data_IF_906539577366
#
_entry.id   IF_906539577366
#
_cell.length_a   1.000
_cell.length_b   1.000
_cell.length_c   1.000
_cell.angle_alpha   90.00
_cell.angle_beta   90.00
_cell.angle_gamma   90.00
#
_symmetry.space_group_name_H-M   'P 1'
#
loop_
_entity.id
_entity.type
_entity.pdbx_description
1 polymer ?
#
# COMPACT_ATOMS: atom_id res chain seq x y z
N UNK A 1 0.72 8.31 18.44
CA UNK A 1 0.86 6.77 18.03
C UNK A 1 -0.44 6.60 17.39
N UNK A 2 -0.90 5.76 16.57
CA UNK A 2 -1.83 5.90 16.17
C UNK A 2 -2.38 4.50 15.39
N UNK A 3 -3.65 3.33 15.29
CA UNK A 3 -3.51 2.06 15.31
C UNK A 3 -4.79 1.96 14.16
N UNK A 4 -4.58 1.40 12.87
CA UNK A 4 -5.85 1.22 12.08
C UNK A 4 -5.84 -0.58 11.37
N UNK A 5 -6.97 -0.69 11.34
CA UNK A 5 -7.15 -2.13 10.87
C UNK A 5 -6.44 -2.34 8.83
N UNK A 6 -6.28 -3.02 8.57
CA UNK A 6 -5.94 -3.62 7.44
C UNK A 6 -7.24 -4.01 6.97
N UNK A 7 -7.94 -3.38 5.74
CA UNK A 7 -8.79 -4.01 5.09
C UNK A 7 -7.77 -4.84 3.66
N UNK A 8 -6.67 -4.62 2.68
CA UNK A 8 -6.26 -5.54 2.42
C UNK A 8 -4.90 -4.93 1.96
N UNK A 9 -4.12 -5.49 1.60
CA UNK A 9 -2.79 -5.89 1.36
C UNK A 9 -1.86 -7.04 0.11
N UNK A 10 -1.45 -5.96 -0.43
CA UNK A 10 -0.68 -6.39 -1.68
C UNK A 10 0.94 -6.32 -1.85
N UNK A 11 1.87 -7.39 -2.26
CA UNK A 11 3.24 -7.27 -2.42
C UNK A 11 3.58 -6.93 -3.88
N UNK A 12 4.13 -5.94 -3.95
CA UNK A 12 4.23 -5.80 -5.56
C UNK A 12 5.30 -6.45 -6.30
N UNK A 13 4.99 -7.52 -7.27
CA UNK A 13 5.72 -7.99 -8.52
C UNK A 13 6.53 -7.05 -8.79
N UNK A 14 7.34 -8.08 -9.91
CA UNK A 14 8.27 -7.99 -11.31
C UNK A 14 6.81 -7.48 -11.97
N UNK A 15 5.88 -7.56 -12.35
CA UNK A 15 4.77 -7.33 -13.40
C UNK A 15 3.37 -6.15 -12.92
N UNK A 16 2.79 -7.40 -12.20
CA UNK A 16 1.71 -7.09 -11.09
C UNK A 16 1.65 -7.13 -9.40
N UNK A 17 0.83 -6.62 -8.81
CA UNK A 17 1.24 -6.57 -7.27
C UNK A 17 0.08 -7.88 -7.23
N UNK A 18 0.56 -8.84 -6.27
CA UNK A 18 -0.07 -9.94 -6.00
C UNK A 18 -0.82 -9.40 -4.51
N UNK A 19 -1.91 -10.01 -4.53
CA UNK A 19 -2.89 -9.46 -2.90
C UNK A 19 -2.54 -11.07 -2.33
N UNK A 20 -2.47 -10.83 -0.55
CA UNK A 20 -1.88 -11.33 0.15
C UNK A 20 -3.45 -11.38 1.06
N UNK A 21 -3.90 -12.28 0.88
CA UNK A 21 -4.82 -12.96 1.16
C UNK A 21 -5.22 -13.24 2.74
N UNK A 22 -5.73 -12.27 3.50
CA UNK A 22 -5.47 -11.58 5.12
C UNK A 22 -6.35 -12.54 5.82
N UNK A 23 -6.32 -13.26 7.02
CA UNK A 23 -6.69 -13.74 7.99
C UNK A 23 -7.00 -12.40 8.60
N UNK A 24 -6.44 -11.44 9.19
CA UNK A 24 -6.13 -10.30 9.79
C UNK A 24 -4.99 -9.34 9.83
N UNK A 25 -5.71 -8.16 10.15
CA UNK A 25 -3.89 -7.05 10.00
C UNK A 25 -4.41 -6.12 10.41
N UNK A 26 -2.98 -5.37 11.32
CA UNK A 26 -3.02 -4.35 12.06
C UNK A 26 -1.80 -3.20 11.21
N UNK A 27 -2.08 -1.65 11.39
CA UNK A 27 -0.63 -0.78 10.75
C UNK A 27 -0.89 0.03 11.71
N UNK A 28 0.14 0.12 12.48
CA UNK A 28 0.63 0.92 13.62
C UNK A 28 1.67 2.67 12.68
N UNK A 29 0.74 3.89 12.40
CA UNK A 29 1.53 4.96 12.87
C UNK A 29 2.37 5.21 13.68
N UNK A 30 3.94 5.04 14.18
CA UNK A 30 4.29 5.27 14.97
C UNK A 30 4.69 6.89 15.35
N UNK A 31 4.23 7.72 14.68
CA UNK A 31 4.65 9.06 15.01
C UNK A 31 5.94 9.29 15.32
N UNK A 32 6.64 9.10 15.08
CA UNK A 32 8.15 9.00 15.51
C UNK A 32 9.39 10.25 14.49
N UNK A 33 9.85 10.39 14.72
CA UNK A 33 10.81 11.29 13.65
C UNK A 33 11.50 10.58 12.58
N UNK A 34 11.37 9.35 12.34
CA UNK A 34 11.77 8.79 11.60
C UNK A 34 10.23 8.07 10.79
N UNK A 35 9.61 8.74 10.55
CA UNK A 35 8.14 8.57 10.01
C UNK A 35 7.54 7.40 9.56
N UNK A 36 7.74 6.32 11.02
CA UNK A 36 7.87 4.64 10.71
C UNK A 36 6.44 4.33 10.98
N UNK A 37 6.53 3.36 10.24
CA UNK A 37 5.28 2.51 10.38
C UNK A 37 5.35 1.11 10.98
N UNK A 38 4.78 0.50 11.67
CA UNK A 38 4.80 -1.47 11.94
C UNK A 38 3.19 -1.75 10.76
N UNK A 39 3.53 -2.70 10.45
CA UNK A 39 2.31 -3.51 9.59
C UNK A 39 2.76 -5.24 10.28
N UNK A 40 1.41 -5.44 10.65
CA UNK A 40 1.25 -7.10 10.77
C UNK A 40 0.25 -7.57 10.52
N UNK A 41 0.64 -8.43 9.82
CA UNK A 41 -0.49 -9.41 8.61
C UNK A 41 -0.68 -10.67 9.60
N UNK A 42 -1.94 -11.51 9.90
CA UNK A 42 -1.99 -12.31 10.10
C UNK A 42 -2.29 -13.61 8.80
N UNK A 43 -1.90 -14.25 8.14
CA UNK A 43 -2.36 -14.96 7.01
C UNK A 43 -2.19 -16.50 7.26
N UNK A 44 -2.27 -16.90 6.23
CA UNK A 44 -2.45 -18.51 5.91
C UNK A 44 -0.90 -18.75 5.85
N UNK A 45 -0.64 -19.44 6.59
CA UNK A 45 1.20 -20.37 6.48
C UNK A 45 1.55 -20.81 4.74
N UNK A 46 0.51 -20.54 3.86
CA UNK A 46 0.86 -20.72 2.39
C UNK A 46 2.14 -19.79 1.56
N UNK A 47 2.01 -18.47 2.82
CA UNK A 47 2.61 -17.34 2.13
C UNK A 47 4.06 -17.43 2.91
N UNK A 48 4.63 -18.43 3.84
CA UNK A 48 5.49 -18.10 4.20
C UNK A 48 7.19 -18.03 3.90
N UNK A 49 7.30 -18.90 2.92
CA UNK A 49 8.24 -19.38 1.41
C UNK A 49 8.33 -17.62 1.46
N UNK A 50 7.35 -17.30 0.70
CA UNK A 50 7.61 -16.01 -0.14
C UNK A 50 8.40 -15.13 1.12
N UNK A 51 7.35 -14.69 2.05
CA UNK A 51 7.92 -13.53 3.00
C UNK A 51 9.38 -13.89 3.83
N UNK A 52 9.39 -15.33 3.99
CA UNK A 52 10.73 -16.08 4.44
C UNK A 52 11.95 -15.74 3.48
N UNK A 53 11.77 -15.50 2.06
CA UNK A 53 12.89 -15.42 0.96
C UNK A 53 12.95 -13.69 0.84
N UNK A 54 12.08 -13.10 1.04
CA UNK A 54 12.09 -11.72 1.07
C UNK A 54 13.09 -11.21 2.08
N UNK A 55 12.56 -11.69 3.61
CA UNK A 55 13.31 -11.86 4.89
C UNK A 55 14.98 -11.89 4.44
N UNK A 56 15.12 -12.98 4.20
CA UNK A 56 16.80 -13.43 3.41
C UNK A 56 17.72 -12.35 3.03
N UNK A 57 16.63 -11.90 1.51
CA UNK A 57 17.47 -11.21 0.73
C UNK A 57 17.30 -9.70 1.40
N UNK A 58 17.26 -9.13 2.50
CA UNK A 58 17.06 -8.06 3.25
C UNK A 58 16.78 -6.83 2.36
N UNK A 59 15.66 -7.67 1.18
CA UNK A 59 15.21 -6.69 0.39
C UNK A 59 14.34 -5.45 0.79
N UNK A 60 14.13 -4.40 -0.11
CA UNK A 60 13.20 -3.50 0.70
C UNK A 60 11.88 -3.88 -0.04
N UNK A 61 10.97 -4.25 0.59
CA UNK A 61 9.81 -4.25 -0.13
C UNK A 61 8.82 -3.28 -0.33
N UNK A 62 8.63 -2.77 -1.88
CA UNK A 62 7.33 -2.27 -2.21
C UNK A 62 5.90 -2.92 -1.70
N UNK A 63 5.10 -2.44 -0.90
CA UNK A 63 3.53 -2.61 -0.19
C UNK A 63 2.38 -1.83 -0.74
N UNK A 64 1.11 -2.47 -0.60
CA UNK A 64 0.21 -1.15 -0.76
C UNK A 64 -0.95 -2.18 0.06
N UNK A 65 -1.30 -0.95 1.09
CA UNK A 65 -2.05 -1.39 2.33
C UNK A 65 -3.25 -0.62 2.43
N UNK A 66 -4.52 -1.16 1.99
CA UNK A 66 -6.20 -0.22 1.99
C UNK A 66 -5.95 -0.67 3.79
N UNK A 67 -5.76 1.22 3.65
CA UNK A 67 -5.81 1.17 5.24
C UNK A 67 -7.27 1.39 5.48
N UNK A 68 -7.97 0.87 6.76
CA UNK A 68 -9.45 0.60 7.26
C UNK A 68 -10.67 0.24 6.62
N UNK A 69 -10.90 0.73 5.59
CA UNK A 69 -11.85 0.44 4.57
C UNK A 69 -11.28 0.02 3.06
N UNK A 70 -11.94 -0.78 2.39
CA UNK A 70 -11.64 -1.52 1.20
C UNK A 70 -11.62 0.01 0.03
N UNK A 71 -12.25 0.21 0.20
CA UNK A 71 -12.75 1.70 -0.81
C UNK A 71 -12.06 2.87 -0.77
N UNK A 72 -11.36 2.86 0.30
CA UNK A 72 -9.99 3.94 0.51
C UNK A 72 -8.58 3.56 -0.69
N UNK A 73 -8.29 4.77 -1.01
CA UNK A 73 -6.76 4.66 -1.80
C UNK A 73 -5.68 3.66 -0.74
N UNK A 74 -4.87 2.72 -2.19
CA UNK A 74 -4.11 2.05 -1.59
C UNK A 74 -2.67 2.59 -0.85
N UNK A 75 -2.57 3.19 0.25
CA UNK A 75 -1.16 3.33 1.04
C UNK A 75 0.04 2.63 0.84
N UNK A 76 0.94 3.57 -0.18
CA UNK A 76 2.12 2.18 -0.63
C UNK A 76 3.34 2.76 0.37
N UNK A 77 4.09 1.63 1.06
CA UNK A 77 5.11 1.53 1.50
C UNK A 77 6.35 1.20 0.73
N UNK A 78 7.28 1.21 1.50
CA UNK A 78 8.80 0.63 1.83
C UNK A 78 8.99 0.15 2.60
N UNK A 79 9.06 -1.31 2.98
CA UNK A 79 8.89 -2.19 3.84
C UNK A 79 10.07 -3.44 3.89
N UNK A 80 10.26 -3.59 4.99
CA UNK A 80 10.99 -5.04 5.22
C UNK A 80 10.46 -5.91 6.58
N UNK A 81 11.06 -7.00 6.17
CA UNK A 81 10.23 -8.13 6.95
C UNK A 81 11.17 -8.21 8.14
N UNK A 82 10.45 -8.35 9.18
CA UNK A 82 10.98 -7.97 10.98
C UNK A 82 11.30 -9.66 11.37
N UNK A 83 9.95 -10.31 11.21
CA UNK A 83 9.30 -11.28 12.28
C UNK A 83 8.32 -11.95 10.97
N UNK A 84 8.40 -13.20 11.18
CA UNK A 84 7.60 -14.21 10.68
C UNK A 84 7.53 -15.18 12.53
N UNK A 85 6.43 -15.41 12.77
CA UNK A 85 5.87 -16.32 13.89
C UNK A 85 4.97 -16.68 13.65
N UNK A 86 4.62 -18.49 13.94
CA UNK A 86 3.84 -19.22 13.79
C UNK A 86 3.12 -19.22 14.85
N UNK A 87 1.88 -18.57 14.92
CA UNK A 87 0.82 -18.89 15.91
C UNK A 87 -0.63 -20.01 15.88
N UNK A 88 -1.45 -19.91 16.65
CA UNK A 88 -2.60 -20.55 16.31
C UNK A 88 -3.03 -20.38 14.96
N UNK A 89 -3.86 -21.11 14.47
CA UNK A 89 -4.61 -20.96 13.58
C UNK A 89 -3.88 -19.80 11.92
N UNK A 90 -2.45 -19.97 11.63
CA UNK A 90 -1.65 -19.16 11.05
C UNK A 90 -0.53 -18.32 10.81
N UNK A 91 0.25 -17.76 10.34
CA UNK A 91 0.89 -17.14 10.63
C UNK A 91 1.36 -16.00 10.64
N UNK A 92 1.91 -15.32 11.77
CA UNK A 92 1.71 -13.57 11.87
C UNK A 92 3.42 -13.16 11.48
N UNK A 93 3.33 -12.50 10.90
CA UNK A 93 4.12 -11.54 9.70
C UNK A 93 4.77 -9.99 10.17
N UNK A 94 5.53 -9.76 10.83
CA UNK A 94 5.67 -8.38 10.93
C UNK A 94 6.69 -7.69 10.22
N UNK A 95 6.33 -6.40 9.60
CA UNK A 95 7.08 -5.49 8.73
C UNK A 95 7.54 -4.34 9.73
N UNK A 96 8.18 -3.68 9.02
CA UNK A 96 8.31 -2.15 8.89
C UNK A 96 8.80 -1.44 8.28
N UNK A 97 8.04 -0.23 7.69
CA UNK A 97 7.80 0.38 6.76
C UNK A 97 7.75 2.14 7.12
N UNK A 98 7.79 2.61 5.11
CA UNK A 98 7.92 4.17 5.07
C UNK A 98 7.07 4.44 4.68
N UNK A 99 5.84 5.56 4.44
CA UNK A 99 4.80 5.63 3.81
C UNK A 99 5.97 6.60 2.71
N UNK A 100 5.09 6.24 1.11
CA UNK A 100 5.52 6.83 -0.14
C UNK A 100 4.49 7.74 -0.17
N UNK A 101 5.20 9.53 -0.53
CA UNK A 101 4.60 10.43 -0.69
C UNK A 101 3.93 9.98 -2.16
N UNK A 102 2.58 9.28 -2.74
CA UNK A 102 2.20 9.03 -3.40
C UNK A 102 1.59 10.25 -4.30
N UNK A 103 0.58 10.62 -3.46
CA UNK A 103 -0.61 11.56 -3.46
C UNK A 103 -0.44 13.43 -3.93
N UNK A 104 0.80 13.64 -3.69
CA UNK A 104 1.41 14.84 -4.51
C UNK A 104 1.51 14.25 -6.32
N UNK A 105 2.17 13.21 -6.60
CA UNK A 105 2.68 12.86 -7.75
C UNK A 105 1.73 12.57 -8.71
N UNK A 106 1.07 12.29 -8.60
CA UNK A 106 -0.23 12.03 -9.47
C UNK A 106 -1.13 13.24 -9.53
N UNK A 107 -1.29 14.14 -8.72
CA UNK A 107 -1.99 15.70 -8.78
C UNK A 107 -0.89 16.04 -9.74
N UNK A 108 0.39 16.06 -9.46
CA UNK A 108 0.96 17.28 -10.55
C UNK A 108 0.86 16.23 -11.49
N UNK A 109 0.80 15.47 -11.96
CA UNK A 109 1.00 14.85 -13.12
C UNK A 109 -0.24 14.86 -13.75
N UNK A 110 -1.57 15.03 -13.55
CA UNK A 110 -3.20 15.06 -13.95
C UNK A 110 -2.73 16.75 -14.33
N UNK A 111 -2.32 17.70 -13.30
CA UNK A 111 -2.20 19.21 -13.72
C UNK A 111 -1.47 19.44 -14.58
N UNK A 112 -0.17 18.58 -14.89
CA UNK A 112 0.55 18.89 -16.12
C UNK A 112 0.39 18.69 -17.02
N UNK A 113 -0.72 17.09 -17.26
CA UNK A 113 -1.75 16.56 -18.50
C UNK A 113 -2.14 17.74 -18.86
N UNK A 114 -3.22 18.18 -18.10
CA UNK A 114 -4.41 19.44 -18.33
C UNK A 114 -3.73 20.81 -18.97
N UNK A 115 -2.55 20.96 -18.14
CA UNK A 115 -1.53 22.31 -18.80
C UNK A 115 -1.08 21.78 -19.97
N UNK A 116 -0.69 20.98 -20.52
CA UNK A 116 -0.37 21.20 -21.92
C UNK A 116 -1.27 20.75 -22.53
N UNK A 117 -2.43 19.87 -22.46
CA UNK A 117 -3.83 20.68 -23.26
C UNK A 117 -4.15 21.59 -23.58
N UNK A 118 -3.83 22.64 -22.78
CA UNK A 118 -4.18 23.89 -23.07
C UNK A 118 -5.14 24.73 -21.88
N UNK A 119 -5.58 23.89 -21.08
CA UNK A 119 -6.45 23.89 -19.85
C UNK A 119 -6.26 25.51 -19.13
N UNK A 120 -6.99 26.00 -19.05
CA UNK A 120 -6.54 27.20 -18.04
C UNK A 120 -8.16 27.91 -17.29
N UNK A 121 -7.78 28.81 -16.34
CA UNK A 121 -8.77 29.08 -15.23
C UNK A 121 -9.65 28.10 -14.50
N UNK A 122 -10.83 28.47 -14.70
CA UNK A 122 -12.36 27.42 -14.19
C UNK A 122 -12.44 26.39 -14.83
N UNK A 123 -11.51 26.07 -16.11
CA UNK A 123 -11.91 24.77 -17.11
C UNK A 123 -10.72 23.54 -16.57
N UNK A 124 -9.63 24.43 -16.23
CA UNK A 124 -8.63 23.73 -15.42
C UNK A 124 -8.81 23.11 -14.37
N UNK A 125 -9.72 23.92 -13.50
CA UNK A 125 -9.99 23.72 -11.27
C UNK A 125 -11.04 22.74 -11.87
N UNK A 126 -12.34 22.83 -12.55
CA UNK A 126 -13.13 21.65 -12.68
C UNK A 126 -12.71 20.09 -14.00
N UNK A 127 -11.45 20.10 -14.29
CA UNK A 127 -11.41 19.01 -15.04
C UNK A 127 -10.45 18.07 -13.86
N UNK A 128 -9.63 19.03 -13.33
CA UNK A 128 -8.45 18.30 -12.24
C UNK A 128 -9.25 17.84 -11.29
N UNK A 129 -10.43 18.48 -10.81
CA UNK A 129 -11.10 17.83 -9.55
C UNK A 129 -11.76 16.56 -10.00
N UNK A 130 -12.66 16.51 -11.21
CA UNK A 130 -12.80 15.25 -11.87
C UNK A 130 -12.19 14.30 -12.24
N UNK A 131 -11.04 14.64 -12.72
CA UNK A 131 -10.04 13.47 -12.91
C UNK A 131 -9.47 12.90 -11.62
N UNK A 132 -9.44 14.08 -10.51
CA UNK A 132 -9.22 13.26 -9.02
C UNK A 132 -9.74 12.29 -8.22
N UNK A 133 -10.92 12.67 -8.78
CA UNK A 133 -12.67 11.68 -8.05
C UNK A 133 -12.75 10.57 -9.06
N UNK A 134 -12.53 10.85 -10.31
CA UNK A 134 -12.01 9.52 -10.92
C UNK A 134 -11.82 8.38 -11.06
N UNK A 135 -10.12 8.18 -9.93
CA UNK A 135 -9.31 7.57 -9.58
C UNK A 135 -9.98 6.40 -9.57
N UNK A 136 -10.41 5.24 -10.37
CA UNK A 136 -10.73 3.74 -9.30
C UNK A 136 -9.04 3.44 -8.58
N UNK A 137 -8.90 3.11 -7.68
CA UNK A 137 -7.45 2.99 -7.31
C UNK A 137 -7.63 1.14 -6.57
N UNK A 138 -8.18 0.60 -7.42
CA UNK A 138 -8.18 -1.18 -7.36
C UNK A 138 -6.48 -1.44 -7.72
N UNK A 139 -5.60 -2.07 -7.09
CA UNK A 139 -4.48 -2.63 -8.23
C UNK A 139 -5.15 -3.57 -9.04
N UNK A 140 -4.24 -3.99 -10.51
CA UNK A 140 -4.80 -4.56 -11.13
C UNK A 140 -4.21 -6.08 -10.88
N UNK A 141 -5.09 -6.85 -10.23
CA UNK A 141 -5.26 -8.22 -9.62
C UNK A 141 -5.95 -8.69 -10.81
N UNK A 142 -5.60 -9.66 -11.39
CA UNK A 142 -6.32 -10.78 -12.16
C UNK A 142 -6.84 -12.06 -11.10
N UNK A 143 -8.27 -12.11 -10.95
CA UNK A 143 -8.72 -13.01 -10.11
C UNK A 143 -8.37 -14.34 -11.09
N UNK A 144 -7.44 -15.25 -10.37
CA UNK A 144 -7.93 -16.77 -10.74
C UNK A 144 -9.08 -17.37 -10.35
#
# INVERSE_FOLDING_TARGET
MKTFKIAGFYLAGQNEAQEIELLDGLIINREDDKRSWLIELFVHPKYEEVFHQCKKQEDELKVEVLITHPNNDPALFFAQVRGLNHLEGGLSILLEGRLRQMRNEYAKQVLSDLVHKGLSGEDLIDSFNTCLKQRKNAPSVKKT
#
